data_IF_171658871373
#
_entry.id   IF_171658871373
#
_cell.length_a   1.000
_cell.length_b   1.000
_cell.length_c   1.000
_cell.angle_alpha   90.00
_cell.angle_beta   90.00
_cell.angle_gamma   90.00
#
_symmetry.space_group_name_H-M   'P 1'
#
loop_
_entity.id
_entity.type
_entity.pdbx_description
1 polymer ?
#
# COMPACT_ATOMS: atom_id res chain seq x y z
N UNK A 1 -28.23 -38.35 91.41
CA UNK A 1 -29.25 -36.67 91.07
C UNK A 1 -28.13 -35.90 90.50
N UNK A 2 -28.10 -35.30 89.25
CA UNK A 2 -27.88 -34.18 89.01
C UNK A 2 -26.03 -34.29 88.39
N UNK A 3 -25.89 -34.65 87.25
CA UNK A 3 -24.84 -34.24 86.52
C UNK A 3 -25.06 -32.79 86.05
N UNK A 4 -23.95 -32.09 85.99
CA UNK A 4 -23.47 -31.43 84.70
C UNK A 4 -22.52 -30.00 84.61
N UNK A 5 -21.13 -30.29 83.98
CA UNK A 5 -20.89 -29.03 83.24
C UNK A 5 -19.73 -28.54 84.46
N UNK A 6 -18.86 -27.67 83.78
CA UNK A 6 -18.31 -27.46 82.04
C UNK A 6 -16.47 -27.42 82.84
N UNK A 7 -15.54 -27.84 82.34
CA UNK A 7 -14.33 -27.24 81.57
C UNK A 7 -13.75 -28.21 80.64
N UNK A 8 -13.05 -27.75 79.46
CA UNK A 8 -12.20 -28.54 78.33
C UNK A 8 -12.76 -28.25 77.33
N UNK A 9 -11.88 -27.70 76.23
CA UNK A 9 -12.24 -27.56 74.95
C UNK A 9 -12.84 -26.13 74.07
N UNK A 10 -11.78 -24.90 74.29
CA UNK A 10 -11.82 -23.78 72.85
C UNK A 10 -11.48 -24.75 71.94
N UNK A 11 -11.67 -25.60 71.23
CA UNK A 11 -11.45 -26.28 69.75
C UNK A 11 -12.26 -25.61 68.81
N UNK A 12 -12.91 -24.89 68.41
CA UNK A 12 -13.84 -24.64 67.98
C UNK A 12 -12.75 -23.37 66.78
N UNK A 13 -11.62 -23.09 66.65
CA UNK A 13 -11.03 -21.80 66.01
C UNK A 13 -10.06 -22.64 64.82
N UNK A 14 -10.94 -23.61 64.01
CA UNK A 14 -9.77 -24.16 63.40
C UNK A 14 -10.32 -24.60 61.75
N UNK A 15 -11.55 -24.26 61.47
CA UNK A 15 -12.47 -24.56 60.25
C UNK A 15 -12.40 -23.12 59.69
N UNK A 16 -11.37 -22.97 58.93
CA UNK A 16 -10.80 -22.07 57.87
C UNK A 16 -11.36 -22.67 56.77
N UNK A 17 -12.61 -22.34 56.56
CA UNK A 17 -13.08 -22.80 55.02
C UNK A 17 -12.90 -21.41 54.16
N UNK A 18 -11.35 -20.87 53.88
CA UNK A 18 -10.84 -20.32 53.40
C UNK A 18 -11.23 -20.74 51.60
N UNK A 19 -12.63 -20.48 51.00
CA UNK A 19 -12.86 -20.71 49.78
C UNK A 19 -11.92 -19.57 48.81
N UNK A 20 -10.13 -20.00 49.14
CA UNK A 20 -9.14 -19.59 48.19
C UNK A 20 -9.11 -20.19 47.21
N UNK A 21 -9.79 -19.88 45.94
CA UNK A 21 -9.39 -20.42 44.66
C UNK A 21 -7.76 -20.05 44.35
N UNK A 22 -7.34 -21.62 44.51
CA UNK A 22 -6.07 -21.60 44.52
C UNK A 22 -5.57 -20.98 42.99
N UNK A 23 -4.58 -19.91 43.18
CA UNK A 23 -3.98 -19.36 42.03
C UNK A 23 -3.48 -19.89 40.63
N UNK A 24 -4.18 -20.18 39.66
CA UNK A 24 -3.51 -20.90 38.53
C UNK A 24 -2.50 -20.13 38.31
N UNK A 25 -1.54 -20.94 38.08
CA UNK A 25 -0.31 -20.25 37.51
C UNK A 25 -0.33 -19.74 35.89
N UNK A 26 -0.28 -17.88 36.03
CA UNK A 26 0.03 -17.67 34.44
C UNK A 26 0.92 -18.39 33.59
N UNK A 27 0.10 -19.64 33.04
CA UNK A 27 0.94 -19.32 31.50
C UNK A 27 1.24 -18.74 30.69
N UNK A 28 2.34 -18.07 30.48
CA UNK A 28 2.65 -17.02 29.42
C UNK A 28 3.38 -18.04 28.34
N UNK A 29 1.86 -18.19 26.82
CA UNK A 29 2.22 -18.86 26.05
C UNK A 29 3.28 -18.19 24.81
N UNK A 30 4.01 -17.31 25.36
CA UNK A 30 4.92 -16.60 24.99
C UNK A 30 4.32 -15.27 23.38
N UNK A 31 5.16 -14.84 23.11
CA UNK A 31 4.18 -14.10 21.91
C UNK A 31 3.52 -14.43 20.99
N UNK A 32 2.31 -13.81 20.63
CA UNK A 32 1.42 -14.09 19.61
C UNK A 32 2.19 -14.42 18.40
N UNK A 33 2.10 -15.34 17.51
CA UNK A 33 2.84 -15.46 16.30
C UNK A 33 2.19 -14.46 15.35
N UNK A 34 3.12 -13.84 15.22
CA UNK A 34 2.70 -12.67 14.12
C UNK A 34 3.60 -13.13 12.58
N UNK A 35 2.04 -13.49 11.96
CA UNK A 35 1.71 -13.92 10.25
C UNK A 35 1.89 -12.59 9.41
N UNK A 36 3.08 -12.80 8.67
CA UNK A 36 3.76 -11.74 8.37
C UNK A 36 3.11 -12.10 6.69
N UNK A 37 2.01 -11.37 5.78
CA UNK A 37 1.29 -11.72 4.91
C UNK A 37 2.21 -10.65 4.11
N UNK A 38 2.49 -11.11 2.47
CA UNK A 38 3.40 -10.83 1.88
C UNK A 38 2.78 -10.05 1.20
N UNK A 39 3.53 -9.03 0.89
CA UNK A 39 2.72 -7.71 -0.40
C UNK A 39 1.99 -7.96 -1.59
N UNK A 40 0.81 -7.65 -1.85
CA UNK A 40 0.06 -8.22 -2.87
C UNK A 40 1.01 -7.83 -3.85
N UNK A 41 1.37 -9.12 -4.75
CA UNK A 41 1.70 -8.85 -6.26
C UNK A 41 0.88 -8.15 -7.43
N UNK A 42 1.53 -7.42 -7.85
CA UNK A 42 0.86 -6.84 -8.90
C UNK A 42 1.98 -6.61 -10.23
N UNK A 43 1.14 -6.36 -11.55
CA UNK A 43 2.16 -5.73 -12.96
C UNK A 43 2.36 -4.75 -13.04
N UNK A 44 3.94 -4.40 -13.29
CA UNK A 44 4.39 -3.20 -13.96
C UNK A 44 4.71 -3.20 -15.56
N UNK A 45 4.55 -1.89 -16.01
CA UNK A 45 5.43 -1.88 -17.94
C UNK A 45 6.87 -2.07 -17.56
N UNK A 46 7.65 -3.15 -18.22
CA UNK A 46 9.06 -2.58 -18.49
C UNK A 46 9.33 -2.46 -19.66
N UNK A 47 10.47 -2.74 -20.33
CA UNK A 47 10.60 -3.02 -21.54
C UNK A 47 11.49 -3.66 -21.81
N UNK A 48 11.24 -5.12 -22.28
CA UNK A 48 12.02 -5.85 -23.04
C UNK A 48 12.11 -5.93 -25.05
N UNK A 49 12.86 -6.33 -24.88
CA UNK A 49 12.94 -6.24 -26.38
C UNK A 49 12.69 -5.08 -27.53
N UNK A 50 13.05 -4.08 -26.56
CA UNK A 50 12.63 -2.67 -27.21
C UNK A 50 10.98 -2.23 -27.41
N UNK A 51 9.94 -3.60 -26.70
CA UNK A 51 8.89 -3.30 -26.77
C UNK A 51 8.18 -3.43 -24.88
N UNK A 52 7.25 -2.56 -24.75
CA UNK A 52 6.37 -3.10 -23.62
C UNK A 52 6.00 -4.28 -22.96
N UNK A 53 6.79 -4.65 -21.68
CA UNK A 53 6.31 -6.32 -21.53
C UNK A 53 5.83 -6.34 -19.78
N UNK A 54 4.88 -6.91 -19.76
CA UNK A 54 4.86 -7.16 -18.13
C UNK A 54 5.62 -7.45 -17.23
N UNK A 55 5.97 -7.42 -16.19
CA UNK A 55 6.80 -7.88 -15.03
C UNK A 55 6.31 -7.42 -13.76
N UNK A 56 6.58 -8.54 -12.48
CA UNK A 56 5.46 -9.12 -11.37
C UNK A 56 6.52 -7.87 -10.61
N UNK A 57 5.52 -7.15 -9.46
CA UNK A 57 6.07 -6.03 -8.72
C UNK A 57 5.38 -6.25 -7.53
N UNK A 58 6.03 -5.99 -6.88
CA UNK A 58 5.88 -5.89 -5.02
C UNK A 58 5.18 -4.80 -4.68
N UNK A 59 3.90 -4.93 -4.22
CA UNK A 59 3.47 -3.11 -3.98
C UNK A 59 2.49 -3.63 -2.31
N UNK A 60 2.78 -2.50 -1.65
CA UNK A 60 2.12 -2.49 -0.05
C UNK A 60 0.46 -2.38 -0.44
N UNK A 61 0.11 -1.77 -1.33
CA UNK A 61 -1.39 -1.73 -1.53
C UNK A 61 -2.20 -1.79 -2.94
N UNK A 62 -3.35 -2.24 -3.49
CA UNK A 62 -3.76 -1.84 -4.63
C UNK A 62 -4.39 -0.85 -5.08
N UNK A 63 -3.52 0.57 -4.93
CA UNK A 63 -3.51 1.19 -5.81
C UNK A 63 -2.63 1.68 -6.82
N UNK A 64 -3.03 2.46 -7.74
CA UNK A 64 -2.18 3.29 -8.64
C UNK A 64 -1.12 3.97 -8.36
N UNK A 65 -1.25 4.45 -7.30
CA UNK A 65 -0.02 5.20 -6.49
C UNK A 65 1.08 4.54 -6.02
N UNK A 66 0.55 3.39 -5.43
CA UNK A 66 1.33 2.00 -4.97
C UNK A 66 2.52 1.30 -6.25
N UNK A 67 1.75 1.11 -7.30
CA UNK A 67 1.75 0.69 -8.57
C UNK A 67 3.12 1.20 -9.07
N UNK A 68 2.87 2.65 -8.88
CA UNK A 68 3.16 3.62 -9.70
C UNK A 68 4.88 3.95 -9.15
N UNK A 69 4.79 3.84 -7.81
CA UNK A 69 6.01 4.21 -6.87
C UNK A 69 6.84 2.87 -7.25
N UNK A 70 6.19 1.32 -6.83
CA UNK A 70 6.97 0.36 -7.53
C UNK A 70 7.60 0.40 -8.47
N UNK A 71 7.28 0.65 -9.86
CA UNK A 71 7.64 1.19 -11.87
C UNK A 71 8.53 1.88 -11.58
N UNK A 72 8.34 3.11 -10.58
CA UNK A 72 9.78 3.82 -10.29
C UNK A 72 11.11 3.45 -10.01
N UNK A 73 10.63 3.03 -8.17
CA UNK A 73 11.72 1.98 -7.60
C UNK A 73 12.58 0.70 -8.32
N UNK A 74 11.70 0.27 -9.59
CA UNK A 74 12.23 -1.02 -10.50
C UNK A 74 13.32 0.17 -10.94
N UNK A 75 13.11 1.48 -11.00
CA UNK A 75 14.33 1.72 -11.98
C UNK A 75 15.70 1.93 -11.29
N UNK A 76 16.01 1.81 -10.56
CA UNK A 76 17.31 1.70 -9.67
C UNK A 76 17.40 0.34 -9.62
N UNK A 77 16.80 -0.69 -9.68
CA UNK A 77 17.20 -2.63 -9.36
C UNK A 77 17.78 -3.05 -10.58
N UNK A 78 18.47 -3.90 -10.55
CA UNK A 78 18.98 -4.76 -11.52
C UNK A 78 17.52 -5.48 -12.01
N UNK A 79 17.44 -5.71 -13.31
CA UNK A 79 15.97 -5.63 -14.12
C UNK A 79 16.34 -7.13 -15.30
N UNK A 80 17.26 -7.95 -14.90
CA UNK A 80 17.75 -8.83 -16.15
C UNK A 80 17.54 -8.69 -17.43
N UNK A 81 16.78 -9.08 -18.12
CA UNK A 81 16.88 -9.19 -19.67
C UNK A 81 15.84 -8.30 -19.99
N UNK A 82 15.46 -7.68 -19.03
CA UNK A 82 14.41 -6.18 -19.34
C UNK A 82 15.09 -4.76 -18.99
N UNK A 83 14.98 -3.61 -19.19
CA UNK A 83 15.10 -2.25 -19.37
C UNK A 83 14.13 -1.13 -18.74
N UNK A 84 14.40 -0.06 -18.46
CA UNK A 84 13.41 0.58 -18.13
C UNK A 84 14.17 2.15 -19.18
N UNK A 85 13.00 2.79 -18.93
CA UNK A 85 13.16 4.18 -19.88
C UNK A 85 13.24 5.01 -18.76
N UNK A 86 13.26 4.99 -17.48
CA UNK A 86 12.50 5.66 -16.08
C UNK A 86 13.95 6.20 -15.45
N UNK A 87 14.90 5.72 -15.84
CA UNK A 87 16.14 5.66 -14.99
C UNK A 87 16.72 7.30 -15.07
N UNK A 88 17.09 7.38 -14.10
CA UNK A 88 16.89 9.25 -13.57
C UNK A 88 15.85 10.13 -13.24
N UNK A 89 14.65 9.46 -13.53
CA UNK A 89 13.24 10.30 -12.81
C UNK A 89 13.28 9.73 -11.78
N UNK A 90 12.24 10.75 -10.97
CA UNK A 90 12.15 10.33 -9.54
C UNK A 90 10.28 10.47 -9.60
N UNK A 91 9.61 9.32 -8.90
CA UNK A 91 8.26 9.81 -8.70
C UNK A 91 7.78 10.55 -7.52
N UNK A 92 7.11 11.63 -7.96
CA UNK A 92 6.75 12.52 -6.87
C UNK A 92 5.21 12.07 -6.23
N UNK A 93 4.38 12.20 -6.74
CA UNK A 93 2.54 11.82 -6.38
C UNK A 93 1.82 11.87 -7.38
N UNK A 94 0.31 11.45 -7.43
CA UNK A 94 -0.41 11.67 -8.42
C UNK A 94 -1.42 12.38 -7.68
N UNK A 95 -2.34 13.01 -8.60
CA UNK A 95 -3.29 13.69 -8.37
C UNK A 95 -4.78 13.21 -9.35
N UNK A 96 -5.62 13.06 -8.78
CA UNK A 96 -6.48 12.48 -9.45
C UNK A 96 -8.02 13.53 -9.73
N UNK A 97 -8.53 13.70 -10.75
CA UNK A 97 -9.65 14.72 -10.87
C UNK A 97 -10.74 13.53 -10.77
N UNK A 98 -10.93 12.56 -10.05
CA UNK A 98 -12.36 11.97 -9.47
C UNK A 98 -13.02 13.41 -8.40
N UNK A 99 -13.77 13.60 -9.25
CA UNK A 99 -14.90 14.84 -8.43
C UNK A 99 -15.37 14.10 -7.47
N UNK A 100 -15.60 13.90 -6.16
CA UNK A 100 -16.48 13.16 -5.32
C UNK A 100 -18.09 13.36 -5.54
N UNK A 101 -18.52 12.55 -5.74
CA UNK A 101 -20.25 12.11 -6.15
C UNK A 101 -20.61 13.66 -5.12
N UNK A 102 -21.21 14.48 -5.06
CA UNK A 102 -21.70 15.45 -4.37
C UNK A 102 -23.31 15.12 -5.11
N UNK A 103 -24.31 14.84 -4.21
CA UNK A 103 -25.41 14.42 -4.39
C UNK A 103 -26.09 15.49 -5.27
N UNK A 104 -25.87 16.08 -6.10
CA UNK A 104 -26.57 17.52 -6.14
C UNK A 104 -25.88 18.60 -6.97
N UNK A 105 -24.67 17.69 -8.00
CA UNK A 105 -24.09 18.61 -8.84
C UNK A 105 -24.21 18.13 -10.60
N UNK A 106 -24.68 18.47 -11.68
CA UNK A 106 -25.01 18.24 -12.84
C UNK A 106 -23.82 17.29 -12.94
N UNK A 107 -24.11 16.58 -13.78
CA UNK A 107 -23.64 15.44 -14.32
C UNK A 107 -22.54 15.74 -15.18
N UNK A 108 -21.44 15.98 -15.12
CA UNK A 108 -20.32 16.57 -15.66
C UNK A 108 -19.77 15.62 -16.07
N UNK A 109 -19.07 15.14 -17.80
CA UNK A 109 -18.44 14.02 -17.83
C UNK A 109 -17.70 13.37 -16.94
N UNK A 110 -17.53 12.61 -16.25
CA UNK A 110 -16.85 11.61 -15.36
C UNK A 110 -15.66 11.43 -15.99
N UNK A 111 -14.52 12.55 -16.69
CA UNK A 111 -12.85 12.42 -16.74
C UNK A 111 -12.43 11.94 -15.12
N UNK A 112 -12.17 10.32 -15.51
CA UNK A 112 -11.60 9.47 -14.20
C UNK A 112 -9.89 9.75 -14.93
N UNK A 113 -9.12 11.35 -14.67
CA UNK A 113 -7.79 11.42 -15.25
C UNK A 113 -7.16 11.79 -14.06
N UNK A 114 -5.85 10.93 -14.26
CA UNK A 114 -4.80 10.86 -13.79
C UNK A 114 -3.93 11.80 -13.75
N UNK A 115 -3.16 13.13 -12.93
CA UNK A 115 -1.92 13.22 -13.28
C UNK A 115 -1.02 12.46 -12.36
N UNK A 116 0.25 12.05 -13.19
CA UNK A 116 1.25 11.99 -12.59
C UNK A 116 2.71 12.44 -12.40
N UNK A 117 3.02 13.12 -10.85
CA UNK A 117 4.08 14.08 -11.04
C UNK A 117 5.14 13.64 -10.76
N UNK A 118 6.64 13.72 -11.51
CA UNK A 118 7.77 13.33 -11.64
C UNK A 118 8.78 14.45 -11.72
N UNK A 119 9.85 14.19 -11.38
CA UNK A 119 11.04 14.84 -11.22
C UNK A 119 12.34 14.19 -12.07
N UNK A 120 12.89 15.16 -13.07
CA UNK A 120 14.14 14.86 -13.74
C UNK A 120 14.26 15.87 -14.24
N UNK A 121 16.25 15.76 -15.26
CA UNK A 121 16.14 16.81 -15.69
C UNK A 121 16.55 15.96 -17.33
N UNK A 122 16.05 14.95 -17.63
CA UNK A 122 16.27 14.55 -19.20
C UNK A 122 14.48 14.62 -19.48
N UNK A 123 14.25 14.73 -21.38
CA UNK A 123 12.90 14.62 -21.97
C UNK A 123 12.78 13.29 -21.78
N UNK A 124 11.55 13.03 -21.42
CA UNK A 124 11.10 11.67 -21.30
C UNK A 124 10.59 11.01 -22.61
N UNK A 125 11.14 9.60 -23.08
CA UNK A 125 11.07 9.29 -24.00
C UNK A 125 9.56 9.14 -24.27
N UNK A 126 9.14 8.18 -25.48
CA UNK A 126 8.02 7.76 -25.64
C UNK A 126 7.90 6.44 -24.76
N UNK A 127 8.68 5.83 -24.86
CA UNK A 127 9.04 4.38 -23.93
C UNK A 127 8.42 4.74 -22.83
N UNK A 128 9.25 6.01 -22.46
CA UNK A 128 9.19 6.28 -20.74
C UNK A 128 7.20 6.34 -20.50
N UNK A 129 7.28 7.47 -21.05
CA UNK A 129 5.42 8.04 -21.14
C UNK A 129 4.70 6.35 -21.51
N UNK A 130 4.92 5.95 -22.38
CA UNK A 130 4.24 4.41 -21.96
C UNK A 130 4.57 3.41 -20.85
N UNK A 131 5.40 4.01 -20.17
CA UNK A 131 5.67 2.77 -18.96
C UNK A 131 4.61 3.36 -18.01
N UNK A 132 4.81 4.70 -17.50
CA UNK A 132 3.88 5.58 -16.95
C UNK A 132 2.49 5.23 -17.34
N UNK A 133 2.43 5.59 -18.32
CA UNK A 133 0.64 5.38 -18.58
C UNK A 133 0.01 4.03 -18.81
N UNK A 134 0.76 3.17 -19.15
CA UNK A 134 0.63 1.55 -19.10
C UNK A 134 0.00 1.09 -18.26
N UNK A 135 0.93 1.32 -17.47
CA UNK A 135 1.17 0.60 -15.97
C UNK A 135 0.27 1.37 -15.04
N UNK A 136 -0.38 2.76 -14.87
CA UNK A 136 -1.49 3.48 -14.72
C UNK A 136 -2.77 2.84 -15.09
N UNK A 137 -2.91 2.70 -16.06
CA UNK A 137 -4.27 2.39 -17.08
C UNK A 137 -4.40 1.00 -16.81
N UNK A 138 -4.07 -0.27 -16.00
CA UNK A 138 -4.07 -0.85 -15.32
C UNK A 138 -5.51 -1.11 -14.91
N UNK A 139 -5.49 -0.11 -13.95
CA UNK A 139 -7.18 0.36 -13.32
C UNK A 139 -7.59 1.58 -14.29
N UNK A 140 -8.93 0.03 -14.85
CA UNK A 140 -9.98 0.09 -15.79
C UNK A 140 -10.62 1.82 -15.75
N UNK A 141 -10.76 2.43 -14.63
CA UNK A 141 -11.66 3.25 -14.44
C UNK A 141 -10.81 4.60 -14.35
N UNK A 142 -9.27 4.01 -15.26
CA UNK A 142 -8.61 5.79 -15.38
C UNK A 142 -8.77 5.89 -17.61
N UNK A 143 -9.60 6.79 -17.51
CA UNK A 143 -9.27 7.41 -18.71
C UNK A 143 -8.70 7.61 -19.57
N UNK A 144 -7.61 8.61 -18.69
CA UNK A 144 -6.26 9.39 -19.43
C UNK A 144 -5.39 9.73 -18.07
N UNK A 145 -4.25 9.18 -18.59
CA UNK A 145 -3.23 9.84 -17.99
C UNK A 145 -2.22 11.22 -18.31
N UNK A 146 -1.80 12.10 -17.60
CA UNK A 146 -1.57 13.58 -17.94
C UNK A 146 -0.09 13.45 -16.74
N UNK A 147 1.20 13.73 -17.71
CA UNK A 147 2.30 13.58 -17.30
C UNK A 147 3.00 15.11 -16.92
N UNK A 148 3.47 15.47 -15.60
CA UNK A 148 3.80 16.60 -15.10
C UNK A 148 5.23 16.70 -14.55
N UNK A 149 6.65 17.02 -15.07
CA UNK A 149 7.80 17.22 -14.34
C UNK A 149 7.97 18.61 -13.62
N UNK A 150 8.25 18.35 -12.42
CA UNK A 150 8.27 18.95 -11.65
C UNK A 150 10.03 19.14 -11.42
N UNK A 151 10.73 20.69 -11.10
CA UNK A 151 11.94 20.42 -10.40
C UNK A 151 12.25 21.83 -9.49
N UNK A 152 12.59 21.63 -8.46
CA UNK A 152 12.92 22.78 -7.44
C UNK A 152 13.13 23.81 -8.30
N UNK A 153 14.28 24.10 -9.37
CA UNK A 153 14.32 25.58 -9.59
C UNK A 153 14.06 25.73 -11.70
N UNK A 154 12.52 25.16 -11.39
CA UNK A 154 11.98 25.37 -12.70
C UNK A 154 10.78 25.71 -12.63
N UNK A 155 9.90 26.10 -13.24
CA UNK A 155 8.10 26.03 -13.54
C UNK A 155 8.05 24.33 -13.88
N UNK A 156 6.53 23.76 -13.37
CA UNK A 156 6.34 22.69 -14.13
C UNK A 156 6.00 22.68 -15.43
N UNK A 157 6.80 21.90 -15.52
CA UNK A 157 5.80 21.56 -17.29
C UNK A 157 5.16 19.88 -17.63
N UNK A 158 4.17 20.18 -18.20
CA UNK A 158 3.24 19.70 -18.53
C UNK A 158 3.76 18.82 -20.15
N UNK A 159 4.31 17.63 -19.89
CA UNK A 159 4.53 16.26 -20.60
C UNK A 159 3.71 16.21 -21.74
N UNK A 160 2.51 16.30 -21.45
CA UNK A 160 1.14 15.53 -22.46
C UNK A 160 0.21 14.98 -21.20
N UNK A 161 -1.22 14.73 -21.84
CA UNK A 161 -1.88 14.06 -21.83
C UNK A 161 -2.04 12.47 -22.98
N UNK A 162 -2.41 11.25 -21.88
CA UNK A 162 -2.04 9.88 -22.89
C UNK A 162 -3.28 8.99 -22.76
N UNK A 163 -3.08 7.92 -23.63
CA UNK A 163 -4.03 6.68 -22.89
C UNK A 163 -2.70 5.62 -23.30
N UNK A 164 -3.06 4.13 -23.08
CA UNK A 164 -1.70 3.31 -23.38
C UNK A 164 -2.01 3.18 -24.89
N UNK A 165 -2.79 3.07 -25.59
CA UNK A 165 -3.34 2.85 -26.48
C UNK A 165 -2.98 3.29 -27.43
N UNK A 166 -2.60 4.94 -27.05
CA UNK A 166 -1.53 6.03 -28.00
C UNK A 166 -0.15 6.19 -28.51
N UNK A 167 0.23 5.00 -26.66
CA UNK A 167 1.32 4.97 -27.13
C UNK A 167 2.31 3.72 -26.95
N UNK A 168 1.35 3.06 -27.17
CA UNK A 168 2.06 1.15 -27.91
C UNK A 168 2.34 1.17 -29.11
#
# INVERSE_FOLDING_TARGET
MRTTRAALLPALLALAVACGIAPTDVQDRGQAPTVSIPPPSRTIYLIKDGHLALAPADVADDTVNSLLGALFAASDQPLGDRITALRGFTYLRTTSSINPVQRDEVQLPRTSALTVHISGDRLLSRLGKAQIVCTAQQDAALESVSIVVENANRPPKNEGRYTCGELK
#
